data_IF_674182467965
#
_entry.id   IF_674182467965
#
_cell.length_a   1.000
_cell.length_b   1.000
_cell.length_c   1.000
_cell.angle_alpha   90.00
_cell.angle_beta   90.00
_cell.angle_gamma   90.00
#
_symmetry.space_group_name_H-M   'P 1'
#
loop_
_entity.id
_entity.type
_entity.pdbx_description
1 polymer ?
#
# COMPACT_ATOMS: atom_id res chain seq x y z
N UNK A 1 13.38 15.08 14.88
CA UNK A 1 14.58 15.48 13.78
C UNK A 1 13.98 15.55 12.51
N UNK A 2 13.62 16.85 11.69
CA UNK A 2 13.41 16.89 10.64
C UNK A 2 14.87 16.71 9.86
N UNK A 3 15.15 15.75 9.14
CA UNK A 3 16.27 16.41 7.88
C UNK A 3 15.59 16.45 6.69
N UNK A 4 15.92 17.56 6.20
CA UNK A 4 14.96 17.71 5.06
C UNK A 4 15.87 16.59 4.10
N UNK A 5 15.57 16.65 2.59
CA UNK A 5 16.59 16.69 1.38
C UNK A 5 16.65 15.12 0.89
N UNK A 6 15.88 13.78 1.19
CA UNK A 6 15.81 12.31 0.79
C UNK A 6 14.69 12.07 0.68
N UNK A 7 13.55 12.63 -0.86
CA UNK A 7 12.64 11.86 -0.71
C UNK A 7 12.81 10.59 -1.65
N UNK A 8 12.37 9.48 -0.99
CA UNK A 8 13.16 8.50 -1.72
C UNK A 8 11.43 7.94 -2.55
N UNK A 9 11.81 7.94 -3.65
CA UNK A 9 10.98 7.55 -5.00
C UNK A 9 10.23 5.79 -5.82
N UNK A 10 9.83 5.18 -5.85
CA UNK A 10 10.09 4.54 -6.37
C UNK A 10 8.51 4.25 -6.98
N UNK A 11 8.37 3.16 -8.37
CA UNK A 11 7.45 2.96 -9.22
C UNK A 11 7.04 1.71 -8.81
N UNK A 12 5.87 1.10 -9.73
CA UNK A 12 5.16 0.22 -8.68
C UNK A 12 3.46 -0.57 -9.74
N UNK A 13 3.27 -1.39 -8.64
CA UNK A 13 2.09 -1.62 -9.55
C UNK A 13 1.05 -1.98 -8.03
N UNK A 14 -0.06 -1.91 -7.86
CA UNK A 14 -1.04 -1.62 -7.07
C UNK A 14 -2.10 -2.61 -7.71
N UNK A 15 -2.16 -3.72 -7.09
CA UNK A 15 -3.90 -5.00 -7.69
C UNK A 15 -4.67 -4.83 -6.63
N UNK A 16 -5.56 -4.89 -6.70
CA UNK A 16 -6.95 -4.67 -5.66
C UNK A 16 -8.48 -5.48 -5.92
N UNK A 17 -8.26 -6.86 -5.18
CA UNK A 17 -9.87 -7.48 -4.89
C UNK A 17 -10.51 -7.97 -3.95
N UNK A 18 -11.14 -6.91 -3.43
CA UNK A 18 -12.16 -6.89 -2.65
C UNK A 18 -12.71 -7.77 -2.09
N UNK A 19 -13.46 -8.20 -2.82
CA UNK A 19 -14.28 -9.94 -3.43
C UNK A 19 -13.75 -11.04 -2.91
N UNK A 20 -11.99 -11.23 -2.83
CA UNK A 20 -11.22 -12.32 -2.88
C UNK A 20 -10.27 -11.61 -1.44
N UNK A 21 -10.87 -10.78 -0.53
CA UNK A 21 -10.05 -10.50 0.13
C UNK A 21 -8.75 -10.22 0.18
N UNK A 22 -7.70 -9.76 -1.06
CA UNK A 22 -6.79 -9.32 -1.46
C UNK A 22 -6.43 -8.39 -2.10
N UNK A 23 -4.88 -7.84 -1.87
CA UNK A 23 -3.89 -7.32 -2.26
C UNK A 23 -2.90 -7.17 -2.26
N UNK A 24 -2.35 -6.53 -3.14
CA UNK A 24 -0.79 -6.66 -3.82
C UNK A 24 -0.44 -5.15 -4.01
N UNK A 25 0.66 -4.82 -3.00
CA UNK A 25 1.54 -3.73 -3.76
C UNK A 25 2.37 -4.05 -4.15
N UNK A 26 3.11 -3.86 -5.59
CA UNK A 26 5.06 -4.08 -5.72
C UNK A 26 5.53 -3.23 -6.12
N UNK A 27 6.75 -3.10 -5.34
CA UNK A 27 7.78 -2.13 -5.35
C UNK A 27 9.02 -2.29 -6.23
N UNK A 28 9.17 -1.50 -7.25
CA UNK A 28 10.87 -1.84 -7.82
C UNK A 28 11.70 -2.09 -6.68
N UNK A 29 11.63 -0.91 -5.73
CA UNK A 29 12.58 -0.31 -4.55
C UNK A 29 11.89 -0.26 -3.26
N UNK A 30 11.82 -0.88 -1.91
CA UNK A 30 11.19 -1.21 -1.18
C UNK A 30 12.11 -0.24 0.43
N UNK A 31 13.14 0.55 -0.20
CA UNK A 31 14.07 1.42 0.89
C UNK A 31 13.23 2.43 1.03
N UNK A 32 12.41 3.26 0.87
CA UNK A 32 11.68 4.29 1.01
C UNK A 32 10.33 3.96 1.77
N UNK A 33 9.65 2.43 1.77
CA UNK A 33 8.48 2.06 1.69
C UNK A 33 8.75 1.95 3.70
N UNK A 34 7.40 2.02 4.05
CA UNK A 34 7.43 2.17 5.48
C UNK A 34 7.64 0.78 6.23
N UNK A 35 6.97 0.00 5.25
CA UNK A 35 6.79 -1.88 5.94
C UNK A 35 8.54 -2.38 5.41
N UNK A 36 8.87 -2.18 4.00
CA UNK A 36 9.81 -2.68 2.89
C UNK A 36 11.04 -2.10 3.44
N UNK A 37 11.32 -1.10 3.71
CA UNK A 37 12.73 -0.31 4.10
C UNK A 37 12.95 -0.52 5.28
N UNK A 38 11.90 -0.80 6.75
CA UNK A 38 12.37 -1.02 7.44
C UNK A 38 12.33 -2.59 8.16
N UNK A 39 11.78 -3.80 7.21
CA UNK A 39 12.10 -5.10 7.25
C UNK A 39 13.52 -5.36 6.88
N UNK A 40 13.98 -4.40 5.81
CA UNK A 40 15.23 -4.85 5.01
C UNK A 40 16.16 -3.26 5.06
N UNK A 41 16.78 -2.77 6.71
CA UNK A 41 17.24 -1.82 6.41
C UNK A 41 18.57 -1.67 5.36
N UNK A 42 18.31 -0.07 4.99
CA UNK A 42 19.98 0.07 4.11
C UNK A 42 19.79 -0.54 2.73
N UNK A 43 18.85 -1.55 2.40
CA UNK A 43 18.88 -2.26 0.83
C UNK A 43 17.83 -2.05 0.70
N UNK A 44 18.40 -1.63 -1.17
CA UNK A 44 17.88 -1.16 -2.19
C UNK A 44 16.68 -2.68 -2.93
N UNK A 45 16.24 -2.84 -3.16
CA UNK A 45 15.39 -4.21 -3.27
C UNK A 45 13.71 -4.48 -3.20
N UNK A 46 13.46 -4.97 -4.70
CA UNK A 46 12.35 -5.26 -4.87
C UNK A 46 11.49 -5.94 -3.74
N UNK A 47 10.10 -5.18 -3.24
CA UNK A 47 9.20 -5.71 -2.01
C UNK A 47 8.00 -5.86 -2.17
N UNK A 48 7.73 -6.38 -2.32
CA UNK A 48 6.00 -6.75 -2.74
C UNK A 48 4.93 -6.91 -0.76
N UNK A 49 4.42 -6.06 -0.83
CA UNK A 49 3.33 -5.76 0.25
C UNK A 49 2.03 -6.95 -0.18
N UNK A 50 1.91 -7.93 0.02
CA UNK A 50 0.66 -8.57 -0.25
C UNK A 50 0.24 -9.15 1.21
N UNK A 51 -1.58 -8.37 1.20
CA UNK A 51 -2.64 -8.95 2.05
C UNK A 51 -3.63 -10.40 1.56
N UNK A 52 -3.67 -11.32 2.20
CA UNK A 52 -4.12 -12.33 1.42
C UNK A 52 -4.65 -13.39 3.20
N UNK A 53 -5.79 -13.65 3.37
CA UNK A 53 -6.32 -14.78 3.77
C UNK A 53 -6.02 -14.18 5.66
N UNK A 54 -6.45 -12.82 5.63
CA UNK A 54 -6.48 -11.46 6.95
C UNK A 54 -5.17 -11.36 6.95
N UNK A 55 -4.35 -11.25 6.89
CA UNK A 55 -2.93 -11.34 6.87
C UNK A 55 -1.92 -10.59 5.98
N UNK A 56 -0.89 -9.75 6.08
CA UNK A 56 -0.30 -8.81 5.73
C UNK A 56 1.45 -9.76 5.65
N UNK A 57 1.67 -9.62 4.28
CA UNK A 57 2.97 -10.06 4.39
C UNK A 57 4.16 -9.89 3.20
N UNK A 58 5.48 -9.66 3.68
CA UNK A 58 6.41 -8.89 2.96
C UNK A 58 7.38 -9.97 2.04
N UNK A 59 7.46 -9.51 0.97
CA UNK A 59 8.26 -10.67 0.04
C UNK A 59 9.03 -9.74 -0.71
N UNK A 60 10.24 -10.38 -0.48
CA UNK A 60 11.76 -9.56 -1.06
C UNK A 60 11.98 -10.37 -1.81
N UNK A 61 11.78 -10.70 -3.26
CA UNK A 61 12.17 -11.85 -3.88
C UNK A 61 13.40 -11.73 -4.60
N UNK A 62 14.26 -10.95 -4.38
CA UNK A 62 16.02 -10.76 -4.82
C UNK A 62 17.17 -11.47 -3.97
N UNK A 63 16.36 -10.46 -2.57
CA UNK A 63 16.53 -11.66 -1.08
C UNK A 63 16.62 -12.48 -0.75
N UNK A 64 15.87 -13.62 -1.29
CA UNK A 64 14.87 -14.77 -0.60
C UNK A 64 14.62 -14.61 0.37
N UNK A 65 13.56 -13.60 0.74
CA UNK A 65 13.18 -13.46 2.07
C UNK A 65 12.12 -13.41 2.07
N UNK A 66 10.80 -13.64 3.28
CA UNK A 66 9.49 -13.55 2.82
C UNK A 66 9.13 -13.34 4.74
N UNK A 67 8.48 -12.41 4.93
CA UNK A 67 8.01 -12.86 6.61
C UNK A 67 6.12 -12.00 6.58
N UNK A 68 5.92 -12.39 7.80
CA UNK A 68 4.50 -12.11 8.10
C UNK A 68 4.30 -11.00 9.00
N UNK A 69 3.45 -9.70 8.50
CA UNK A 69 3.80 -8.23 8.93
C UNK A 69 2.85 -8.45 10.31
N UNK A 70 1.59 -8.20 9.96
CA UNK A 70 0.37 -8.40 10.83
C UNK A 70 -0.89 -8.81 10.26
N UNK A 71 -1.83 -8.95 10.95
CA UNK A 71 -3.24 -9.28 10.38
C UNK A 71 -4.44 -7.80 9.87
N UNK A 72 -5.59 -8.61 9.75
CA UNK A 72 -6.28 -7.37 9.76
C UNK A 72 -7.01 -7.05 10.69
N UNK A 73 -6.81 -7.30 11.92
CA UNK A 73 -7.33 -6.72 13.66
C UNK A 73 -6.08 -5.70 13.89
N UNK A 74 -5.26 -5.58 13.32
CA UNK A 74 -4.07 -4.96 13.78
C UNK A 74 -4.18 -3.76 12.45
N UNK A 75 -5.16 -3.47 11.50
CA UNK A 75 -5.03 -2.69 10.66
C UNK A 75 -4.34 -3.25 9.19
N UNK A 76 -3.88 -4.33 8.82
CA UNK A 76 -3.05 -4.69 7.70
C UNK A 76 -3.91 -5.33 6.78
N UNK A 77 -4.99 -5.35 6.95
CA UNK A 77 -6.05 -6.11 5.94
C UNK A 77 -6.01 -5.09 4.83
N UNK A 78 -7.37 -5.58 3.84
CA UNK A 78 -7.23 -5.33 2.21
C UNK A 78 -8.15 -3.68 2.78
N UNK A 79 -8.14 -2.47 2.36
CA UNK A 79 -8.90 -1.41 2.44
C UNK A 79 -10.41 -1.41 1.51
N UNK A 80 -11.19 -1.35 2.68
CA UNK A 80 -12.55 -1.69 2.35
C UNK A 80 -12.78 -0.69 1.27
N UNK A 81 -13.82 -0.99 0.33
CA UNK A 81 -14.56 -0.07 -0.64
C UNK A 81 -14.69 1.38 0.06
N UNK A 82 -15.97 0.93 0.73
CA UNK A 82 -16.42 1.80 1.75
C UNK A 82 -15.65 3.08 2.62
N UNK A 83 -14.13 2.71 2.87
CA UNK A 83 -13.19 3.52 3.54
C UNK A 83 -13.51 5.08 3.32
N UNK A 84 -14.38 5.78 2.33
CA UNK A 84 -14.53 6.88 2.15
C UNK A 84 -15.66 6.97 2.57
N UNK A 85 -16.46 6.29 3.34
CA UNK A 85 -18.44 6.88 3.39
C UNK A 85 -18.32 7.97 4.35
N UNK A 86 -16.88 8.10 5.61
CA UNK A 86 -17.27 9.09 6.37
C UNK A 86 -16.19 10.18 5.65
N UNK A 87 -15.78 10.00 4.94
CA UNK A 87 -14.81 11.40 4.40
C UNK A 87 -15.52 12.96 3.90
N UNK A 88 -14.55 14.13 4.14
CA UNK A 88 -15.02 15.17 4.60
C UNK A 88 -14.61 15.65 3.10
N UNK A 89 -15.51 15.87 2.39
CA UNK A 89 -15.33 16.72 1.17
C UNK A 89 -14.51 18.27 1.18
N UNK A 90 -12.81 18.02 0.48
CA UNK A 90 -12.42 19.34 0.81
C UNK A 90 -12.19 20.20 -0.70
N UNK A 91 -12.19 20.16 -1.87
CA UNK A 91 -12.93 20.76 -3.28
C UNK A 91 -12.29 20.01 -4.23
N UNK A 92 -12.53 20.78 -5.45
CA UNK A 92 -11.77 20.37 -6.65
C UNK A 92 -10.17 20.65 -6.66
N UNK A 93 -9.26 19.60 -7.36
CA UNK A 93 -8.20 19.78 -7.61
C UNK A 93 -7.44 19.23 -9.09
N UNK A 94 -6.19 19.35 -8.81
CA UNK A 94 -5.99 18.75 -10.49
C UNK A 94 -4.50 17.77 -10.17
N UNK A 95 -4.49 16.80 -10.77
CA UNK A 95 -3.22 15.90 -10.97
C UNK A 95 -2.55 16.05 -12.11
N UNK A 96 -1.29 16.83 -12.33
CA UNK A 96 -0.99 16.82 -14.04
C UNK A 96 -2.60 17.32 -14.52
N UNK A 97 -2.39 17.57 -15.31
CA UNK A 97 -4.24 18.21 -16.33
C UNK A 97 -5.63 17.68 -16.12
N UNK A 98 -5.38 16.57 -15.28
CA UNK A 98 -6.63 15.76 -14.92
C UNK A 98 -7.19 16.59 -13.88
N UNK A 99 -8.53 16.88 -13.85
CA UNK A 99 -8.98 17.81 -12.94
C UNK A 99 -9.95 16.36 -11.97
N UNK A 100 -9.73 16.73 -10.84
CA UNK A 100 -10.19 15.88 -9.83
C UNK A 100 -10.74 16.41 -8.60
N UNK A 101 -11.79 15.15 -7.84
CA UNK A 101 -12.26 15.88 -6.53
C UNK A 101 -11.50 14.74 -5.57
N UNK A 102 -11.40 16.18 -4.50
CA UNK A 102 -10.63 15.38 -3.39
C UNK A 102 -11.22 15.50 -2.11
N UNK A 103 -10.92 14.42 -1.30
CA UNK A 103 -11.54 13.66 -0.29
C UNK A 103 -10.31 13.89 0.91
N UNK A 104 -10.80 14.12 2.51
CA UNK A 104 -9.86 13.83 3.49
C UNK A 104 -11.04 13.13 4.56
N UNK A 105 -10.14 11.89 4.74
CA UNK A 105 -10.64 10.83 5.63
C UNK A 105 -9.51 10.81 7.07
N UNK A 106 -9.66 11.30 8.41
CA UNK A 106 -9.36 10.71 9.09
C UNK A 106 -8.86 9.23 9.37
N UNK A 107 -7.87 8.66 9.59
CA UNK A 107 -7.61 7.21 10.42
C UNK A 107 -6.37 7.45 11.17
N UNK A 108 -5.44 6.57 11.37
CA UNK A 108 -4.44 7.10 12.45
C UNK A 108 -3.23 8.28 12.16
N UNK A 109 -3.43 8.55 10.77
CA UNK A 109 -3.48 9.88 10.11
C UNK A 109 -3.71 10.41 9.50
N UNK A 110 -3.75 11.77 8.98
CA UNK A 110 -4.29 12.66 7.95
C UNK A 110 -4.27 11.67 6.58
N UNK A 111 -5.37 11.29 5.67
CA UNK A 111 -5.27 10.74 4.47
C UNK A 111 -6.12 11.48 3.43
N UNK A 112 -5.22 12.06 3.04
CA UNK A 112 -6.28 12.49 1.63
C UNK A 112 -6.05 11.87 0.26
N UNK A 113 -7.34 11.97 -0.58
CA UNK A 113 -7.59 10.84 -1.71
C UNK A 113 -7.78 11.64 -2.66
N UNK A 114 -7.55 11.25 -4.52
CA UNK A 114 -8.02 12.03 -4.76
C UNK A 114 -8.80 10.97 -6.41
N UNK A 115 -9.45 11.31 -6.72
CA UNK A 115 -9.89 10.70 -7.48
C UNK A 115 -10.40 11.64 -9.20
N UNK A 116 -10.51 11.32 -10.53
CA UNK A 116 -11.17 11.95 -11.66
C UNK A 116 -12.63 11.51 -12.01
N UNK A 117 -13.04 12.68 -12.57
CA UNK A 117 -14.55 12.52 -12.68
C UNK A 117 -14.87 10.71 -12.50
N UNK A 118 -14.47 10.32 -13.69
CA UNK A 118 -14.85 8.69 -13.78
C UNK A 118 -14.60 7.86 -12.53
N UNK A 119 -14.24 8.54 -11.74
CA UNK A 119 -13.94 7.44 -10.40
C UNK A 119 -12.68 6.66 -10.36
N UNK A 120 -12.08 7.24 -11.38
CA UNK A 120 -10.04 6.96 -11.31
C UNK A 120 -9.24 7.20 -10.27
N UNK A 121 -9.10 6.41 -9.17
CA UNK A 121 -8.01 6.81 -8.36
C UNK A 121 -6.92 7.79 -8.97
N UNK A 122 -6.34 8.77 -8.39
CA UNK A 122 -5.55 9.53 -8.73
C UNK A 122 -3.92 9.76 -8.00
N UNK A 123 -4.76 10.16 -6.12
CA UNK A 123 -3.71 10.33 -5.73
C UNK A 123 -3.85 9.99 -4.62
N UNK A 124 -3.27 8.88 -3.32
CA UNK A 124 -3.22 9.03 -2.12
C UNK A 124 -1.63 9.82 -1.22
N UNK A 125 -2.26 10.91 -0.45
CA UNK A 125 -1.53 10.95 0.74
C UNK A 125 -1.60 10.85 2.19
N UNK A 126 -1.18 9.86 2.74
CA UNK A 126 -0.83 9.66 3.82
C UNK A 126 -0.03 10.35 4.91
N UNK A 127 -0.57 11.85 5.19
CA UNK A 127 0.11 13.06 5.50
C UNK A 127 0.73 12.95 6.78
N UNK A 128 1.86 12.79 7.04
CA UNK A 128 3.12 13.47 6.40
C UNK A 128 4.17 12.46 5.73
N UNK A 129 3.63 11.21 6.11
CA UNK A 129 4.27 10.27 5.20
C UNK A 129 5.26 9.92 4.39
N UNK A 130 3.66 9.57 4.11
CA UNK A 130 3.78 9.21 2.09
C UNK A 130 2.48 9.06 1.04
N UNK A 131 3.05 9.50 -0.31
CA UNK A 131 2.34 9.92 -1.51
C UNK A 131 2.61 8.69 -2.53
N UNK A 132 1.04 8.43 -2.64
CA UNK A 132 1.16 7.41 -4.03
C UNK A 132 0.32 8.37 -5.11
N UNK A 133 1.00 8.35 -6.24
CA UNK A 133 0.00 8.84 -7.23
C UNK A 133 -0.18 7.72 -8.73
N UNK A 134 -1.38 7.53 -9.32
CA UNK A 134 -1.15 6.96 -10.33
C UNK A 134 -1.51 7.13 -11.41
N UNK A 135 -0.73 6.46 -12.27
CA UNK A 135 -1.62 6.72 -13.70
C UNK A 135 -2.91 6.33 -13.96
N UNK A 136 -3.23 7.31 -14.64
CA UNK A 136 -4.71 7.32 -15.11
C UNK A 136 -4.98 6.11 -16.24
N UNK A 137 -4.27 5.89 -17.29
CA UNK A 137 -4.16 5.42 -18.21
C UNK A 137 -3.82 3.77 -17.68
N UNK A 138 -3.52 4.07 -16.73
CA UNK A 138 -3.10 2.11 -16.37
C UNK A 138 -3.92 1.21 -15.44
N UNK A 139 -5.17 1.90 -15.23
CA UNK A 139 -6.49 1.68 -14.41
C UNK A 139 -7.13 0.73 -14.95
N UNK A 140 -7.36 -0.56 -14.40
CA UNK A 140 -7.95 -1.68 -15.75
C UNK A 140 -9.26 -2.11 -14.63
N UNK A 141 -10.51 -1.50 -14.96
CA UNK A 141 -12.17 -2.11 -14.32
C UNK A 141 -13.03 -2.77 -15.47
N UNK A 142 -13.72 -3.54 -15.55
CA UNK A 142 -13.49 -5.11 -14.19
C UNK A 142 -12.09 -5.59 -14.79
N UNK A 143 -11.39 -6.08 -13.62
CA UNK A 143 -10.05 -6.91 -13.79
C UNK A 143 -10.12 -8.39 -12.69
N UNK A 144 -10.56 -9.34 -13.22
CA UNK A 144 -10.30 -10.58 -12.49
C UNK A 144 -8.71 -11.00 -12.43
N UNK A 145 -7.95 -10.56 -11.49
CA UNK A 145 -6.95 -11.70 -11.17
C UNK A 145 -6.72 -12.99 -11.28
N UNK A 146 -5.98 -13.75 -11.71
CA UNK A 146 -5.57 -14.95 -11.52
C UNK A 146 -4.87 -15.42 -9.87
N UNK A 147 -5.61 -16.49 -9.70
CA UNK A 147 -5.04 -16.73 -8.10
C UNK A 147 -3.81 -16.82 -7.81
N UNK A 148 -2.89 -17.04 -8.93
CA UNK A 148 -1.22 -17.16 -8.93
C UNK A 148 -0.69 -15.76 -8.75
N UNK A 149 -1.66 -14.51 -8.67
CA UNK A 149 -1.14 -12.91 -8.79
C UNK A 149 -0.56 -13.06 -7.19
N UNK A 150 -1.58 -13.67 -6.18
CA UNK A 150 -1.79 -13.33 -5.13
C UNK A 150 -1.30 -14.19 -3.95
N UNK A 151 -0.46 -15.70 -4.58
CA UNK A 151 0.05 -16.72 -3.88
C UNK A 151 1.28 -16.27 -3.21
N UNK A 152 1.56 -16.82 -2.06
CA UNK A 152 3.28 -16.68 -1.84
C UNK A 152 4.30 -17.49 -1.97
N UNK A 153 5.16 -16.89 -2.62
CA UNK A 153 6.57 -17.64 -3.14
C UNK A 153 6.49 -19.62 -2.48
N UNK A 154 6.52 -20.24 -3.48
CA UNK A 154 6.54 -21.81 -2.67
C UNK A 154 7.82 -21.85 -2.40
N UNK A 155 8.74 -21.35 -2.42
CA UNK A 155 10.61 -21.59 -2.61
C UNK A 155 10.90 -20.74 -1.15
N UNK A 156 9.92 -19.98 -0.24
CA UNK A 156 10.24 -19.20 0.77
C UNK A 156 9.81 -19.41 2.20
N UNK A 157 9.97 -19.33 3.15
CA UNK A 157 9.55 -19.23 4.39
C UNK A 157 9.09 -17.94 4.28
N UNK A 158 7.38 -17.87 4.40
CA UNK A 158 6.70 -17.08 4.95
C UNK A 158 6.39 -16.91 6.39
N UNK A 159 6.05 -17.98 7.31
CA UNK A 159 5.79 -18.13 8.70
C UNK A 159 6.62 -17.22 9.44
N UNK A 160 7.29 -17.23 9.20
CA UNK A 160 8.12 -15.79 10.44
C UNK A 160 7.70 -14.58 10.29
N UNK A 161 7.47 -13.82 11.50
CA UNK A 161 7.27 -12.30 11.58
C UNK A 161 8.27 -11.42 10.73
N UNK A 162 8.11 -10.36 10.54
CA UNK A 162 8.69 -9.39 9.80
C UNK A 162 9.52 -8.39 11.18
N UNK A 163 10.51 -8.05 11.22
CA UNK A 163 11.17 -6.79 12.36
C UNK A 163 10.72 -5.52 11.44
N UNK A 164 10.65 -4.75 12.03
CA UNK A 164 10.97 -3.18 11.48
C UNK A 164 9.49 -2.55 12.34
N UNK A 165 8.71 -1.83 11.33
CA UNK A 165 7.49 -1.31 11.58
C UNK A 165 6.34 -1.90 11.60
N UNK A 166 6.62 -3.59 10.99
CA UNK A 166 5.58 -4.78 11.76
C UNK A 166 5.52 -5.29 12.54
N UNK A 167 6.66 -5.21 13.52
CA UNK A 167 6.57 -5.42 14.48
C UNK A 167 6.33 -4.55 15.80
N UNK A 168 5.88 -3.08 15.47
CA UNK A 168 5.13 -1.89 16.32
C UNK A 168 3.53 -2.22 15.84
N UNK A 169 3.20 -2.12 14.61
CA UNK A 169 1.97 -2.34 13.96
C UNK A 169 1.67 -3.67 14.77
N UNK A 170 1.91 -4.84 14.87
CA UNK A 170 1.29 -6.08 15.32
C UNK A 170 0.93 -5.54 16.89
N UNK A 171 1.50 -4.64 17.95
CA UNK A 171 0.99 -4.41 18.75
C UNK A 171 -0.17 -3.34 19.07
N UNK A 172 -0.39 -2.95 18.01
CA UNK A 172 -1.76 -2.22 17.69
C UNK A 172 -2.64 -3.06 17.85
N UNK A 173 -4.31 -2.67 18.26
CA UNK A 173 -5.78 -3.18 17.91
C UNK A 173 -6.11 -2.04 17.19
N UNK A 174 -6.92 -1.90 16.43
CA UNK A 174 -7.91 -1.01 15.86
C UNK A 174 -9.15 -1.23 15.45
#
# INVERSE_FOLDING_TARGET
MYLPWYTLTTEGTWRYDYSGERQRIDRQDGLGDRYCGSALPFRSTPCSQLVLNGWRYLVFPQAKYCCRCCSDENGCGVVRPDWLADATYVGRDYVGDISTTKWKQQGLQNNYYWHSEDDIPMRIYMEPIEQMSFHHDSFLKPHRFPNATFDLPSDMDCSQFCYGFCAVVRQTTL
#
